data_IF_901948709344
#
_entry.id   IF_901948709344
#
_cell.length_a   1.000
_cell.length_b   1.000
_cell.length_c   1.000
_cell.angle_alpha   90.00
_cell.angle_beta   90.00
_cell.angle_gamma   90.00
#
_symmetry.space_group_name_H-M   'P 1'
#
loop_
_entity.id
_entity.type
_entity.pdbx_description
1 polymer ?
#
# COMPACT_ATOMS: atom_id res chain seq x y z
N UNK A 1 -64.41 30.07 -0.43
CA UNK A 1 -65.93 29.83 -0.17
C UNK A 1 -64.83 27.94 -0.07
N UNK A 2 -64.54 27.75 0.95
CA UNK A 2 -63.84 26.29 1.32
C UNK A 2 -64.96 25.16 1.54
N UNK A 3 -64.42 23.90 1.03
CA UNK A 3 -64.86 22.94 2.09
C UNK A 3 -63.73 22.28 3.15
N UNK A 4 -63.44 22.24 4.08
CA UNK A 4 -62.82 21.45 5.28
C UNK A 4 -63.13 20.16 5.22
N UNK A 5 -62.24 19.10 5.38
CA UNK A 5 -62.62 17.97 6.03
C UNK A 5 -61.36 18.06 6.77
N UNK A 6 -61.91 17.70 8.17
CA UNK A 6 -60.40 17.69 9.56
C UNK A 6 -60.88 16.30 10.08
N UNK A 7 -59.95 15.26 10.60
CA UNK A 7 -60.22 14.38 12.29
C UNK A 7 -58.98 13.38 11.44
N UNK A 8 -58.72 12.89 12.47
CA UNK A 8 -58.11 13.51 13.82
C UNK A 8 -57.15 12.68 14.46
N UNK A 9 -56.76 12.66 15.65
CA UNK A 9 -55.04 12.77 16.54
C UNK A 9 -55.66 11.36 17.07
N UNK A 10 -54.66 10.27 16.95
CA UNK A 10 -54.35 9.83 18.67
C UNK A 10 -52.73 9.67 18.57
N UNK A 11 -52.74 10.50 20.02
CA UNK A 11 -51.29 10.42 20.62
C UNK A 11 -51.29 9.02 21.63
N UNK A 12 -50.08 8.28 22.01
CA UNK A 12 -49.51 7.43 22.69
C UNK A 12 -47.97 8.00 23.39
N UNK A 13 -48.10 8.40 24.77
CA UNK A 13 -47.04 8.72 25.19
C UNK A 13 -46.64 7.82 26.19
N UNK A 14 -45.20 7.58 26.58
CA UNK A 14 -44.73 7.21 27.53
C UNK A 14 -44.88 5.28 28.08
N UNK A 15 -44.04 4.89 28.87
CA UNK A 15 -43.59 5.44 30.08
C UNK A 15 -41.68 5.61 29.26
N UNK A 16 -41.10 6.10 30.53
CA UNK A 16 -40.09 7.25 31.30
C UNK A 16 -40.03 5.63 32.11
N UNK A 17 -38.59 5.37 32.85
CA UNK A 17 -38.05 4.62 33.71
C UNK A 17 -36.74 5.55 34.28
N UNK A 18 -36.50 6.04 35.06
CA UNK A 18 -36.14 6.65 36.07
C UNK A 18 -34.51 5.62 36.47
N UNK A 19 -33.33 5.97 36.05
CA UNK A 19 -32.70 6.52 37.21
C UNK A 19 -32.08 5.92 38.38
N UNK A 20 -30.83 5.16 38.61
CA UNK A 20 -29.86 4.86 39.86
C UNK A 20 -28.83 5.30 39.10
N UNK A 21 -28.36 6.25 40.08
CA UNK A 21 -26.63 6.81 40.32
C UNK A 21 -26.63 5.85 41.45
N UNK A 22 -25.22 5.56 41.90
CA UNK A 22 -24.22 5.45 43.04
C UNK A 22 -22.85 3.98 42.53
N UNK A 23 -21.70 3.99 43.13
CA UNK A 23 -20.67 4.73 43.33
C UNK A 23 -19.48 4.87 43.04
N UNK A 24 -18.68 5.21 43.23
CA UNK A 24 -17.00 5.56 43.02
C UNK A 24 -16.77 4.72 44.13
N UNK A 25 -15.32 3.89 43.92
CA UNK A 25 -14.24 3.63 44.70
C UNK A 25 -13.26 2.95 44.02
N UNK A 26 -12.15 4.10 43.85
CA UNK A 26 -10.89 3.58 43.72
C UNK A 26 -10.17 4.67 44.87
N UNK A 27 -8.53 4.39 45.69
CA UNK A 27 -7.92 2.87 45.67
C UNK A 27 -7.34 2.69 47.03
N UNK A 28 -6.91 1.87 47.55
CA UNK A 28 -5.20 2.65 48.60
C UNK A 28 -4.27 1.86 47.56
N UNK A 29 -2.80 2.76 47.46
CA UNK A 29 -1.66 2.44 47.41
C UNK A 29 -0.89 1.81 48.74
N UNK A 30 -0.11 0.49 48.43
CA UNK A 30 0.96 0.60 49.54
C UNK A 30 2.78 0.63 48.64
N UNK A 31 3.08 1.71 49.80
CA UNK A 31 4.34 1.80 49.10
C UNK A 31 5.29 1.08 50.08
N UNK A 32 6.57 0.89 49.40
CA UNK A 32 8.14 0.56 50.48
C UNK A 32 7.99 -0.67 51.12
N UNK A 33 9.83 -1.29 50.28
CA UNK A 33 10.69 -1.14 50.55
C UNK A 33 11.86 -2.06 49.94
N UNK A 34 12.74 -1.30 50.27
CA UNK A 34 13.79 -1.54 49.66
C UNK A 34 15.20 -1.32 50.70
N UNK A 35 15.89 -2.57 51.21
CA UNK A 35 17.62 -2.23 50.69
C UNK A 35 18.39 -3.25 50.82
N UNK A 36 19.50 -3.01 49.79
CA UNK A 36 20.75 -3.41 49.88
C UNK A 36 21.41 -4.46 49.69
N UNK A 37 22.23 -4.96 48.79
CA UNK A 37 23.87 -5.75 48.36
C UNK A 37 24.67 -6.41 49.72
N UNK A 38 25.70 -7.48 49.74
CA UNK A 38 26.33 -7.53 48.45
C UNK A 38 27.50 -8.79 48.12
N UNK A 39 28.05 -8.78 47.26
CA UNK A 39 29.61 -9.53 46.90
C UNK A 39 29.29 -10.78 47.24
N UNK A 40 30.01 -11.31 45.67
CA UNK A 40 31.61 -11.73 45.69
C UNK A 40 31.85 -12.65 44.59
N UNK A 41 32.75 -11.87 43.50
CA UNK A 41 33.65 -12.68 42.70
C UNK A 41 33.87 -14.10 42.55
N UNK A 42 34.54 -14.09 41.02
CA UNK A 42 35.61 -15.03 40.71
C UNK A 42 36.32 -14.79 39.03
N UNK A 43 36.80 -14.68 38.37
CA UNK A 43 38.35 -14.84 37.77
C UNK A 43 37.95 -16.41 37.02
N UNK A 44 38.42 -16.32 35.87
CA UNK A 44 39.65 -16.63 34.83
C UNK A 44 39.47 -16.51 33.36
N UNK A 45 39.61 -15.81 32.46
CA UNK A 45 41.22 -15.47 31.97
C UNK A 45 41.36 -16.58 30.42
N UNK A 46 41.39 -15.57 29.43
CA UNK A 46 42.03 -16.26 27.71
C UNK A 46 42.00 -17.52 27.45
N UNK A 47 42.03 -17.18 25.93
CA UNK A 47 42.97 -17.75 25.23
C UNK A 47 42.23 -17.89 23.85
N UNK A 48 42.82 -17.16 22.70
CA UNK A 48 43.26 -17.33 21.51
C UNK A 48 42.63 -17.83 20.37
N UNK A 49 41.84 -17.62 19.50
CA UNK A 49 42.26 -17.89 18.27
C UNK A 49 41.87 -16.64 16.80
N UNK A 50 43.40 -16.55 16.30
CA UNK A 50 43.00 -15.39 15.47
C UNK A 50 43.45 -16.48 13.86
N UNK A 51 42.37 -16.16 13.53
CA UNK A 51 42.06 -16.73 12.21
C UNK A 51 40.64 -15.90 11.37
N UNK A 52 41.77 -14.70 10.61
CA UNK A 52 41.46 -14.32 9.60
C UNK A 52 39.82 -14.77 8.48
N UNK A 53 39.28 -14.12 8.95
CA UNK A 53 37.70 -14.06 7.99
C UNK A 53 38.47 -13.25 6.56
N UNK A 54 38.92 -14.60 5.32
CA UNK A 54 38.67 -14.04 4.05
C UNK A 54 37.60 -13.75 3.76
N UNK A 55 37.05 -12.57 2.78
CA UNK A 55 36.30 -12.64 1.45
C UNK A 55 34.64 -12.83 2.54
N UNK A 56 34.19 -11.55 3.30
CA UNK A 56 32.85 -11.67 2.56
C UNK A 56 32.12 -12.18 0.92
N UNK A 57 32.25 -13.17 0.50
CA UNK A 57 31.24 -13.84 -0.08
C UNK A 57 30.21 -13.66 -0.36
N UNK A 58 29.23 -13.02 -0.87
CA UNK A 58 27.42 -12.72 -0.66
C UNK A 58 27.00 -14.15 -0.15
N UNK A 59 26.38 -14.48 1.10
CA UNK A 59 25.72 -15.45 1.50
C UNK A 59 24.20 -15.41 0.31
N UNK A 60 23.93 -15.24 -0.69
CA UNK A 60 22.89 -14.55 -1.20
C UNK A 60 21.82 -15.52 -0.99
N UNK A 61 21.69 -16.62 -0.47
CA UNK A 61 20.74 -17.69 -0.91
C UNK A 61 20.66 -18.24 0.87
N UNK A 62 20.73 -17.25 1.81
CA UNK A 62 20.26 -17.54 3.26
C UNK A 62 18.87 -17.06 2.82
N UNK A 63 17.65 -17.84 3.15
CA UNK A 63 16.28 -18.14 3.23
C UNK A 63 15.63 -16.46 3.66
N UNK A 64 16.76 -15.70 4.73
CA UNK A 64 16.14 -14.18 5.24
C UNK A 64 16.25 -13.47 3.80
N UNK A 65 16.84 -13.33 2.99
CA UNK A 65 17.11 -12.70 1.89
C UNK A 65 16.44 -12.39 0.83
N UNK A 66 15.47 -13.25 0.76
CA UNK A 66 14.62 -13.10 -0.14
C UNK A 66 13.78 -12.13 0.23
N UNK A 67 13.04 -11.23 -0.68
CA UNK A 67 12.14 -9.83 -1.01
C UNK A 67 11.02 -10.17 -0.60
N UNK A 68 10.33 -9.62 -0.01
CA UNK A 68 9.10 -9.89 0.24
C UNK A 68 7.96 -9.16 -1.11
N UNK A 69 7.15 -9.47 -1.40
CA UNK A 69 6.58 -8.51 -2.62
C UNK A 69 6.08 -7.62 -2.50
N UNK A 70 5.44 -6.58 -1.74
CA UNK A 70 6.07 -5.44 -0.96
C UNK A 70 7.09 -4.70 -1.66
N UNK A 71 8.20 -5.39 -0.91
CA UNK A 71 9.54 -4.78 -1.08
C UNK A 71 9.91 -4.45 -2.75
N UNK A 72 9.52 -5.76 -3.41
CA UNK A 72 9.71 -5.53 -5.09
C UNK A 72 9.15 -4.65 -5.44
N UNK A 73 7.60 -4.43 -5.20
CA UNK A 73 6.56 -3.18 -5.43
C UNK A 73 6.92 -1.90 -4.92
N UNK A 74 8.01 -1.97 -3.95
CA UNK A 74 8.34 -0.35 -3.68
C UNK A 74 9.75 -0.51 -4.32
N UNK A 75 10.26 -0.79 -5.31
CA UNK A 75 11.31 -1.44 -5.86
C UNK A 75 12.63 -1.63 -5.41
N UNK A 76 12.59 -2.07 -3.40
CA UNK A 76 13.53 -1.96 -2.80
C UNK A 76 14.21 -3.47 -3.16
N UNK A 77 13.95 -4.59 -3.40
CA UNK A 77 14.71 -5.68 -3.48
C UNK A 77 15.84 -5.50 -4.46
N UNK A 78 16.67 -6.41 -4.45
CA UNK A 78 18.41 -6.29 -4.43
C UNK A 78 18.39 -7.28 -5.62
N UNK A 79 19.10 -7.04 -6.61
CA UNK A 79 19.97 -7.65 -7.89
C UNK A 79 18.76 -8.01 -8.84
N UNK A 80 17.82 -9.28 -9.00
CA UNK A 80 17.34 -9.07 -9.81
C UNK A 80 15.37 -9.18 -9.16
N UNK A 81 15.46 -9.12 -7.99
CA UNK A 81 14.12 -8.71 -7.46
C UNK A 81 13.83 -7.24 -7.64
N UNK A 82 13.61 -6.71 -8.88
CA UNK A 82 13.34 -5.44 -8.67
C UNK A 82 11.68 -5.41 -9.46
N UNK A 83 11.25 -4.18 -9.11
CA UNK A 83 10.01 -3.87 -9.71
C UNK A 83 9.84 -4.19 -11.48
N UNK A 84 11.12 -3.69 -11.88
CA UNK A 84 11.04 -3.90 -13.54
C UNK A 84 10.86 -5.30 -13.97
N UNK A 85 11.92 -6.35 -13.36
CA UNK A 85 12.05 -7.93 -13.62
C UNK A 85 10.66 -8.26 -13.30
N UNK A 86 9.98 -7.79 -11.70
CA UNK A 86 8.66 -8.57 -11.92
C UNK A 86 7.33 -8.12 -13.10
N UNK A 87 7.78 -6.87 -13.14
CA UNK A 87 7.03 -6.04 -14.22
C UNK A 87 6.91 -6.97 -15.60
N UNK A 88 8.42 -7.22 -16.11
CA UNK A 88 8.05 -7.65 -17.10
C UNK A 88 8.02 -9.37 -16.97
N UNK A 89 8.19 -9.83 -15.88
CA UNK A 89 7.26 -11.44 -15.51
C UNK A 89 5.88 -11.40 -15.71
N UNK A 90 5.46 -10.35 -15.11
CA UNK A 90 3.59 -10.11 -15.13
C UNK A 90 2.99 -10.24 -16.22
N UNK A 91 4.33 -9.32 -17.25
CA UNK A 91 3.56 -8.90 -18.78
C UNK A 91 3.77 -10.37 -19.73
N UNK A 92 4.78 -10.95 -19.51
CA UNK A 92 4.76 -12.81 -20.06
C UNK A 92 3.85 -13.67 -19.56
N UNK A 93 3.37 -13.80 -18.47
CA UNK A 93 2.38 -14.28 -17.46
C UNK A 93 0.94 -13.82 -17.98
N UNK A 94 0.59 -12.29 -18.88
CA UNK A 94 -0.40 -12.17 -19.07
C UNK A 94 -1.78 -11.53 -18.01
N UNK A 95 -0.31 -11.23 -16.73
CA UNK A 95 -1.24 -10.60 -15.78
C UNK A 95 -1.10 -9.01 -15.12
N UNK A 96 -0.55 -8.74 -16.06
CA UNK A 96 -0.10 -7.02 -15.54
C UNK A 96 -0.76 -6.10 -14.91
N UNK A 97 -1.71 -6.38 -15.65
CA UNK A 97 -2.79 -5.69 -14.76
C UNK A 97 -3.23 -5.42 -13.20
N UNK A 98 -2.81 -6.55 -13.25
CA UNK A 98 -2.48 -6.54 -11.48
C UNK A 98 -1.84 -5.35 -10.74
N UNK A 99 -0.44 -5.37 -11.40
CA UNK A 99 0.26 -4.59 -10.86
C UNK A 99 0.27 -2.88 -11.64
N UNK A 100 -0.41 -3.26 -12.41
CA UNK A 100 -1.14 -1.69 -13.21
C UNK A 100 -1.94 -1.08 -12.65
N UNK A 101 -3.06 -1.62 -11.92
CA UNK A 101 -4.10 -1.49 -10.67
C UNK A 101 -2.94 -0.68 -9.77
N UNK A 102 -2.18 -1.79 -9.14
CA UNK A 102 -1.51 -1.50 -8.01
C UNK A 102 -1.01 -0.39 -8.07
N UNK A 103 -0.08 0.15 -9.29
CA UNK A 103 0.66 1.17 -9.11
C UNK A 103 -0.37 2.55 -9.12
N UNK A 104 -1.51 2.39 -9.73
CA UNK A 104 -2.71 3.04 -10.15
C UNK A 104 -3.21 4.39 -9.28
N UNK A 105 -3.49 2.71 -8.09
CA UNK A 105 -3.94 3.12 -6.82
C UNK A 105 -3.45 4.19 -6.16
N UNK A 106 -2.05 3.80 -6.18
CA UNK A 106 -0.86 4.38 -5.48
C UNK A 106 -0.62 5.79 -5.31
N UNK A 107 -0.26 6.10 -6.94
CA UNK A 107 -0.69 6.80 -7.48
C UNK A 107 -1.83 8.29 -7.11
N UNK A 108 -2.92 7.10 -7.23
CA UNK A 108 -4.31 8.18 -7.00
C UNK A 108 -3.99 8.44 -5.42
N UNK A 109 -3.48 8.17 -4.52
CA UNK A 109 -3.17 8.01 -2.94
C UNK A 109 -2.68 9.31 -2.57
N UNK A 110 -1.46 9.36 -3.84
CA UNK A 110 -0.10 10.26 -3.13
C UNK A 110 -0.84 11.80 -4.08
N UNK A 111 -2.03 11.61 -5.00
CA UNK A 111 -2.93 12.76 -5.68
C UNK A 111 -3.49 13.17 -4.81
N UNK A 112 -4.58 12.08 -4.02
CA UNK A 112 -5.38 12.61 -3.25
C UNK A 112 -5.06 13.55 -1.68
N UNK A 113 -3.70 12.77 -1.28
CA UNK A 113 -2.93 13.17 -0.10
C UNK A 113 -2.64 14.74 -0.26
N UNK A 114 -1.74 15.02 -1.58
CA UNK A 114 -1.54 16.26 -1.90
C UNK A 114 -2.61 17.45 -1.75
N UNK A 115 -4.21 17.19 -2.40
CA UNK A 115 -5.05 17.86 -2.55
C UNK A 115 -5.29 17.95 -0.74
N UNK A 116 -5.49 16.77 -0.07
CA UNK A 116 -6.10 17.07 0.99
C UNK A 116 -4.74 18.27 2.13
N UNK A 117 -3.58 18.03 1.80
CA UNK A 117 -2.83 18.33 2.53
C UNK A 117 -2.43 20.11 1.89
N UNK A 118 -2.96 20.38 0.75
CA UNK A 118 -3.71 21.80 0.24
C UNK A 118 -4.25 22.21 0.54
N UNK A 119 -5.69 21.56 1.03
CA UNK A 119 -6.56 22.09 1.65
C UNK A 119 -6.91 22.25 2.95
N UNK A 120 -6.45 21.48 3.81
CA UNK A 120 -6.46 20.97 5.09
C UNK A 120 -6.83 23.08 6.17
N UNK A 121 -5.32 23.49 5.31
CA UNK A 121 -5.58 25.10 6.23
C UNK A 121 -6.31 25.82 5.96
N UNK A 122 -7.17 25.67 5.10
CA UNK A 122 -8.53 26.46 4.44
C UNK A 122 -9.86 25.89 4.92
N UNK A 123 -10.12 24.72 4.59
CA UNK A 123 -11.31 24.10 4.46
C UNK A 123 -11.26 23.10 6.00
N UNK A 124 -11.23 23.41 7.35
CA UNK A 124 -11.11 22.19 8.32
C UNK A 124 -11.98 21.21 8.28
N UNK A 125 -13.18 20.82 7.29
CA UNK A 125 -13.84 19.75 7.25
C UNK A 125 -13.99 19.22 5.90
N UNK A 126 -12.48 19.26 4.97
CA UNK A 126 -12.58 18.69 4.04
C UNK A 126 -12.37 17.35 3.95
N UNK A 127 -13.23 16.39 3.07
CA UNK A 127 -13.50 14.82 3.45
C UNK A 127 -13.08 13.81 1.91
N UNK A 128 -12.62 14.58 0.95
CA UNK A 128 -12.67 14.31 -0.13
C UNK A 128 -14.21 13.56 -1.04
N UNK A 129 -15.28 14.24 -0.54
CA UNK A 129 -16.75 13.92 -1.35
C UNK A 129 -16.89 15.15 -1.95
N UNK A 130 -17.67 14.18 -2.96
CA UNK A 130 -18.36 15.32 -3.95
C UNK A 130 -18.97 16.74 -3.67
N UNK A 131 -19.87 17.27 -2.53
CA UNK A 131 -20.25 17.75 -1.84
C UNK A 131 -19.70 19.05 -1.26
N UNK A 132 -18.10 18.34 -1.14
CA UNK A 132 -16.81 19.63 -0.03
C UNK A 132 -16.26 20.24 -1.22
N UNK A 133 -16.70 20.30 -2.60
CA UNK A 133 -16.46 20.60 -3.25
C UNK A 133 -16.49 22.26 -3.53
N UNK A 134 -17.65 22.49 -3.34
CA UNK A 134 -18.56 24.05 -3.35
C UNK A 134 -17.26 24.92 -2.28
N UNK A 135 -16.77 24.49 -1.38
CA UNK A 135 -15.96 25.42 -0.32
C UNK A 135 -13.98 25.60 -0.85
N UNK A 136 -13.74 25.08 -2.01
CA UNK A 136 -12.73 24.97 -2.51
C UNK A 136 -12.75 26.29 -3.32
N UNK A 137 -11.16 26.73 -2.93
CA UNK A 137 -10.88 27.61 -4.36
C UNK A 137 -10.52 27.29 -5.46
N UNK A 138 -10.34 28.20 -7.16
CA UNK A 138 -9.90 27.58 -8.19
C UNK A 138 -8.94 26.61 -8.38
N UNK A 139 -8.36 26.66 -7.62
CA UNK A 139 -7.21 25.75 -7.59
C UNK A 139 -7.47 24.35 -7.72
N UNK A 140 -7.73 24.46 -6.36
CA UNK A 140 -8.08 23.29 -5.59
C UNK A 140 -9.33 22.76 -5.92
N UNK A 141 -10.45 23.09 -6.65
CA UNK A 141 -11.53 22.48 -7.43
C UNK A 141 -10.80 21.95 -8.89
N UNK A 142 -9.88 22.79 -9.03
CA UNK A 142 -9.78 21.93 -10.87
C UNK A 142 -8.56 20.75 -10.18
N UNK A 143 -7.45 20.66 -8.94
CA UNK A 143 -7.44 19.75 -8.31
C UNK A 143 -7.60 18.66 -8.28
N UNK A 144 -9.41 18.63 -7.17
CA UNK A 144 -10.32 17.81 -7.61
C UNK A 144 -11.10 17.12 -8.36
N UNK A 145 -11.37 17.66 -9.20
CA UNK A 145 -12.08 17.69 -10.54
C UNK A 145 -11.14 16.53 -11.40
N UNK A 146 -9.43 16.62 -11.42
CA UNK A 146 -8.49 16.55 -11.62
C UNK A 146 -8.44 14.98 -10.78
N UNK A 147 -8.61 14.18 -9.83
CA UNK A 147 -8.45 13.66 -8.68
C UNK A 147 -9.55 12.55 -9.03
N UNK A 148 -10.69 12.91 -9.60
CA UNK A 148 -12.32 12.31 -9.89
C UNK A 148 -12.15 11.92 -11.11
N UNK A 149 -11.40 12.55 -12.09
CA UNK A 149 -11.02 12.17 -13.12
C UNK A 149 -10.07 10.85 -13.06
N UNK A 150 -8.96 10.98 -12.75
CA UNK A 150 -8.43 9.51 -12.27
C UNK A 150 -9.29 8.75 -11.71
N UNK A 151 -9.89 8.38 -10.71
CA UNK A 151 -10.55 7.87 -9.87
C UNK A 151 -11.81 6.88 -10.70
N UNK A 152 -12.00 7.77 -12.40
CA UNK A 152 -13.30 7.10 -12.69
C UNK A 152 -11.80 6.09 -14.05
N UNK A 153 -11.34 7.18 -14.10
CA UNK A 153 -10.22 6.04 -15.44
C UNK A 153 -9.85 5.05 -14.35
N UNK A 154 -9.42 4.75 -13.51
CA UNK A 154 -9.31 3.49 -12.72
C UNK A 154 -10.27 2.46 -12.61
N UNK A 155 -11.63 3.22 -12.42
CA UNK A 155 -12.86 2.14 -12.44
C UNK A 155 -12.93 1.63 -14.12
N UNK A 156 -12.80 2.01 -14.75
CA UNK A 156 -13.05 2.00 -16.36
C UNK A 156 -12.10 1.02 -17.08
N UNK A 157 -10.60 0.89 -16.59
CA UNK A 157 -10.07 0.60 -16.59
C UNK A 157 -9.69 -1.08 -16.30
N UNK A 158 -10.33 -0.89 -15.14
CA UNK A 158 -9.71 -2.40 -14.24
C UNK A 158 -10.64 -2.85 -13.27
N UNK A 159 -11.53 -2.12 -13.32
CA UNK A 159 -12.94 -2.52 -12.11
C UNK A 159 -13.96 -2.83 -12.61
N UNK A 160 -14.81 -1.83 -13.82
CA UNK A 160 -16.21 -2.20 -14.69
C UNK A 160 -16.38 -3.52 -15.15
N UNK A 161 -17.45 -4.07 -15.37
CA UNK A 161 -17.37 -5.24 -15.99
C UNK A 161 -17.33 -4.30 -17.53
N UNK A 162 -16.31 -5.78 -18.23
CA UNK A 162 -16.09 -5.72 -19.68
C UNK A 162 -14.69 -4.48 -19.65
N UNK A 163 -14.61 -4.05 -18.47
CA UNK A 163 -13.22 -3.35 -18.54
C UNK A 163 -11.91 -3.53 -19.51
N UNK A 164 -11.02 -3.18 -20.25
CA UNK A 164 -10.31 -3.86 -21.06
C UNK A 164 -9.06 -4.49 -20.73
N UNK A 165 -9.04 -3.86 -19.27
CA UNK A 165 -8.08 -4.53 -18.34
C UNK A 165 -8.62 -5.42 -16.58
N UNK A 166 -9.65 -5.62 -16.80
CA UNK A 166 -10.89 -6.20 -15.67
C UNK A 166 -9.65 -6.84 -14.79
N UNK A 167 -10.00 -6.67 -13.38
CA UNK A 167 -9.58 -7.08 -12.03
C UNK A 167 -10.13 -8.73 -12.01
N UNK A 168 -9.98 -9.44 -11.76
CA UNK A 168 -10.14 -10.87 -10.86
C UNK A 168 -10.54 -10.58 -9.42
N UNK A 169 -11.37 -9.56 -9.26
CA UNK A 169 -12.03 -9.26 -7.82
C UNK A 169 -13.20 -9.93 -7.44
N UNK A 170 -13.66 -10.09 -6.05
CA UNK A 170 -15.16 -10.40 -5.53
C UNK A 170 -16.30 -9.72 -6.12
N UNK A 171 -16.90 -9.92 -5.85
CA UNK A 171 -18.47 -9.13 -6.23
C UNK A 171 -19.02 -8.26 -5.20
N UNK A 172 -18.64 -8.96 -4.41
CA UNK A 172 -18.51 -8.03 -2.74
C UNK A 172 -17.55 -6.82 -2.72
N UNK A 173 -16.32 -6.72 -3.70
CA UNK A 173 -15.36 -5.85 -3.41
C UNK A 173 -15.26 -4.84 -4.35
N UNK A 174 -15.63 -5.24 -5.71
CA UNK A 174 -16.49 -4.57 -6.99
C UNK A 174 -17.52 -3.66 -6.63
N UNK A 175 -18.96 -4.20 -5.83
CA UNK A 175 -19.77 -3.38 -5.48
C UNK A 175 -19.68 -2.25 -4.56
N UNK A 176 -19.14 -2.51 -3.67
CA UNK A 176 -18.62 -2.10 -2.35
C UNK A 176 -17.83 -1.03 -2.88
N UNK A 177 -16.69 -1.08 -3.86
CA UNK A 177 -16.42 0.15 -4.21
C UNK A 177 -16.96 0.93 -5.44
N UNK A 178 -18.03 0.35 -6.23
CA UNK A 178 -18.89 0.77 -7.35
C UNK A 178 -19.77 2.17 -6.43
N UNK A 179 -20.51 1.81 -5.41
CA UNK A 179 -21.38 2.35 -4.56
C UNK A 179 -20.14 3.87 -4.03
N UNK A 180 -19.52 3.10 -3.49
CA UNK A 180 -18.68 4.32 -2.44
C UNK A 180 -18.43 5.64 -3.73
N UNK A 181 -18.13 5.21 -5.03
CA UNK A 181 -17.85 6.39 -5.89
C UNK A 181 -18.55 6.98 -6.13
N UNK A 182 -19.74 6.07 -6.82
CA UNK A 182 -20.96 6.54 -7.16
C UNK A 182 -22.29 7.35 -5.97
N UNK A 183 -22.11 7.37 -4.62
CA UNK A 183 -22.08 8.23 -3.95
C UNK A 183 -21.22 9.33 -3.47
N UNK A 184 -20.07 9.60 -4.37
CA UNK A 184 -19.05 10.77 -4.35
C UNK A 184 -18.19 10.53 -3.28
N UNK A 185 -17.91 9.68 -3.08
CA UNK A 185 -16.42 8.95 -2.11
C UNK A 185 -15.37 8.84 -3.08
N UNK A 186 -14.14 9.64 -3.15
CA UNK A 186 -12.99 9.61 -3.44
C UNK A 186 -11.70 9.57 -2.51
N UNK A 187 -12.48 9.65 -1.57
CA UNK A 187 -11.11 9.11 -0.84
C UNK A 187 -10.30 7.76 -0.66
N UNK A 188 -9.32 8.02 -1.01
CA UNK A 188 -8.42 6.32 -1.16
C UNK A 188 -8.10 5.19 -0.35
N UNK A 189 -9.20 5.48 0.42
CA UNK A 189 -9.74 4.18 1.24
C UNK A 189 -10.44 3.36 0.63
N UNK A 190 -11.22 3.68 -0.20
CA UNK A 190 -12.27 2.84 -0.96
C UNK A 190 -11.77 2.31 -2.31
N UNK A 191 -10.58 2.34 -2.40
CA UNK A 191 -9.82 1.14 -3.31
C UNK A 191 -8.82 0.30 -2.35
N UNK A 192 -8.77 0.80 -1.17
CA UNK A 192 -8.12 0.03 0.14
C UNK A 192 -8.18 -1.71 -0.10
N UNK A 193 -9.19 -1.81 0.02
CA UNK A 193 -9.48 -3.31 -0.30
C UNK A 193 -10.02 -3.91 -1.56
N UNK A 194 -9.74 -3.40 -3.19
CA UNK A 194 -9.34 -4.08 -4.02
C UNK A 194 -7.84 -4.26 -4.11
N UNK A 195 -7.30 -3.10 -3.66
CA UNK A 195 -5.80 -2.96 -3.67
C UNK A 195 -5.10 -4.07 -2.80
N UNK A 196 -5.40 -4.94 -1.79
CA UNK A 196 -5.30 -5.88 -0.51
C UNK A 196 -5.61 -7.08 -1.26
N UNK A 197 -6.62 -7.36 -2.21
CA UNK A 197 -7.26 -8.52 -2.42
C UNK A 197 -6.32 -8.95 -3.86
N UNK A 198 -5.67 -7.88 -4.82
CA UNK A 198 -4.92 -7.87 -5.71
C UNK A 198 -3.40 -7.91 -5.43
N UNK A 199 -3.25 -7.42 -4.34
CA UNK A 199 -2.07 -7.66 -4.13
C UNK A 199 -1.90 -9.21 -3.14
N UNK A 200 -2.62 -10.01 -2.95
CA UNK A 200 -2.66 -10.89 -2.03
C UNK A 200 -3.09 -12.19 -3.33
N UNK A 201 -3.92 -11.87 -4.35
CA UNK A 201 -3.85 -12.39 -5.44
C UNK A 201 -2.46 -12.58 -6.31
N UNK A 202 -1.40 -11.74 -6.02
CA UNK A 202 -0.18 -11.85 -6.55
C UNK A 202 0.86 -12.24 -5.51
N UNK A 203 0.57 -12.64 -4.09
CA UNK A 203 1.28 -13.04 -3.57
C UNK A 203 1.43 -14.70 -4.12
N UNK A 204 -0.10 -15.03 -3.55
CA UNK A 204 -0.39 -16.15 -4.01
C UNK A 204 0.06 -17.19 -5.20
N UNK A 205 -0.32 -16.35 -6.45
CA UNK A 205 0.21 -16.81 -7.76
C UNK A 205 1.68 -16.51 -8.51
N UNK A 206 1.56 -15.36 -9.06
CA UNK A 206 2.71 -14.84 -9.87
C UNK A 206 3.66 -14.61 -8.99
N UNK A 207 3.75 -14.62 -7.87
CA UNK A 207 4.92 -14.17 -7.32
C UNK A 207 6.23 -15.37 -6.89
N UNK A 208 5.51 -16.65 -6.88
CA UNK A 208 6.36 -17.25 -6.13
C UNK A 208 6.92 -18.21 -7.30
N UNK A 209 6.01 -17.68 -8.52
CA UNK A 209 6.64 -18.38 -9.56
C UNK A 209 7.66 -17.14 -10.26
N UNK A 210 7.79 -16.31 -9.70
CA UNK A 210 8.80 -15.29 -10.28
C UNK A 210 10.14 -15.09 -9.34
N UNK A 211 9.79 -15.93 -8.33
CA UNK A 211 11.35 -16.43 -7.60
C UNK A 211 11.96 -17.36 -8.18
N UNK A 212 11.14 -18.78 -8.36
CA UNK A 212 11.44 -20.07 -8.94
C UNK A 212 12.31 -19.85 -10.34
N UNK A 213 11.22 -18.92 -10.79
CA UNK A 213 12.08 -17.94 -12.14
C UNK A 213 13.33 -17.37 -12.21
N UNK A 214 13.23 -17.13 -11.08
CA UNK A 214 15.22 -16.29 -11.07
C UNK A 214 16.04 -17.42 -10.31
N UNK A 215 15.33 -18.49 -9.66
CA UNK A 215 16.25 -19.41 -8.86
C UNK A 215 16.85 -20.18 -10.06
N UNK A 216 15.63 -20.59 -10.81
CA UNK A 216 16.46 -21.28 -12.10
C UNK A 216 17.33 -20.96 -12.71
N UNK A 217 17.19 -19.88 -13.35
CA UNK A 217 18.20 -18.90 -14.31
C UNK A 217 19.28 -18.90 -13.36
N UNK A 218 19.51 -18.59 -12.03
CA UNK A 218 20.87 -18.65 -11.25
C UNK A 218 21.51 -20.30 -11.27
N UNK A 219 20.73 -21.30 -11.24
CA UNK A 219 21.31 -22.50 -11.03
C UNK A 219 21.99 -22.91 -12.79
N UNK A 220 20.83 -22.12 -13.45
CA UNK A 220 21.70 -22.55 -14.89
C UNK A 220 22.93 -21.79 -15.29
N UNK A 221 23.16 -20.38 -14.97
CA UNK A 221 24.42 -19.79 -15.03
C UNK A 221 25.46 -20.60 -14.43
N UNK A 222 25.35 -20.90 -12.86
CA UNK A 222 26.27 -21.70 -12.13
C UNK A 222 26.54 -22.95 -12.84
N UNK A 223 25.98 -23.52 -13.88
CA UNK A 223 26.46 -24.96 -14.54
C UNK A 223 27.15 -24.36 -16.07
N UNK A 224 27.11 -23.26 -16.18
CA UNK A 224 27.66 -22.17 -17.42
C UNK A 224 29.07 -21.73 -17.23
N UNK A 225 29.54 -21.71 -15.92
CA UNK A 225 30.99 -20.98 -15.31
C UNK A 225 31.78 -21.76 -14.78
N UNK A 226 33.00 -22.35 -16.20
CA UNK A 226 33.88 -22.72 -16.36
C UNK A 226 34.84 -23.04 -17.26
N UNK A 227 34.87 -21.32 -17.74
CA UNK A 227 35.85 -20.62 -18.45
C UNK A 227 35.56 -18.80 -18.36
N UNK A 228 36.14 -18.15 -17.73
CA UNK A 228 36.39 -16.48 -17.93
C UNK A 228 36.74 -16.17 -16.56
N UNK A 229 37.79 -15.90 -16.36
CA UNK A 229 38.69 -15.13 -15.17
C UNK A 229 38.57 -13.47 -16.11
N UNK A 230 38.74 -12.82 -14.84
CA UNK A 230 39.50 -11.06 -15.61
C UNK A 230 38.68 -10.46 -16.51
N UNK A 231 37.62 -9.01 -15.03
CA UNK A 231 38.41 -8.00 -15.50
C UNK A 231 36.93 -6.99 -14.21
N UNK A 232 37.38 -7.03 -13.13
CA UNK A 232 37.07 -5.93 -12.28
C UNK A 232 36.94 -4.81 -12.29
N UNK A 233 35.86 -3.61 -12.49
CA UNK A 233 36.47 -1.87 -12.32
C UNK A 233 35.51 -1.59 -11.05
N UNK A 234 35.50 -1.18 -10.37
CA UNK A 234 35.48 -0.56 -9.38
C UNK A 234 34.40 1.00 -10.16
N UNK A 235 32.85 0.79 -9.29
CA UNK A 235 32.11 1.95 -9.18
C UNK A 235 31.41 2.02 -8.01
N UNK A 236 31.74 2.99 -7.26
CA UNK A 236 31.25 3.23 -5.92
C UNK A 236 30.55 4.63 -5.88
N UNK A 237 29.29 4.74 -5.51
CA UNK A 237 28.51 5.89 -5.55
C UNK A 237 27.15 6.05 -4.97
N UNK A 238 27.69 6.61 -3.66
CA UNK A 238 26.19 6.75 -2.82
C UNK A 238 25.35 7.98 -3.29
N UNK A 239 23.84 7.52 -2.81
CA UNK A 239 23.04 8.37 -3.57
C UNK A 239 22.08 8.52 -2.38
N UNK A 240 21.77 9.73 -2.80
CA UNK A 240 20.77 10.43 -1.09
C UNK A 240 19.37 9.92 -1.64
N UNK A 241 18.47 9.39 -0.69
CA UNK A 241 17.44 8.48 -0.72
C UNK A 241 16.11 9.41 -0.29
N UNK A 242 15.57 9.74 -1.23
CA UNK A 242 14.16 10.05 -0.97
C UNK A 242 13.21 10.16 -2.40
N UNK A 243 14.15 10.80 -3.55
CA UNK A 243 12.95 10.99 -4.48
C UNK A 243 13.03 10.31 -5.93
N UNK A 244 13.64 9.01 -6.02
CA UNK A 244 14.27 7.80 -6.82
C UNK A 244 13.00 6.98 -7.28
N UNK A 245 12.57 6.76 -6.59
CA UNK A 245 11.79 5.49 -6.98
C UNK A 245 10.85 5.95 -8.06
N UNK A 246 9.95 7.29 -8.22
CA UNK A 246 9.53 7.74 -9.50
C UNK A 246 10.26 8.07 -10.51
N UNK A 247 11.63 8.00 -10.77
CA UNK A 247 12.80 7.69 -11.61
C UNK A 247 12.84 6.46 -12.25
N UNK A 248 13.44 5.45 -11.44
CA UNK A 248 13.21 4.27 -11.43
C UNK A 248 12.00 3.22 -12.09
N UNK A 249 10.96 3.70 -11.88
CA UNK A 249 9.69 3.20 -12.55
C UNK A 249 8.94 3.76 -13.05
N UNK A 250 9.60 4.84 -13.61
CA UNK A 250 9.05 5.37 -15.12
C UNK A 250 8.36 5.06 -16.04
N UNK A 251 9.09 3.76 -16.53
CA UNK A 251 8.11 3.34 -17.61
C UNK A 251 6.90 2.31 -17.00
N UNK A 252 6.85 1.99 -16.26
CA UNK A 252 5.53 1.54 -15.30
C UNK A 252 4.79 2.52 -15.47
N UNK A 253 4.75 3.49 -14.88
CA UNK A 253 4.02 4.81 -14.97
C UNK A 253 3.64 5.38 -16.21
N UNK A 254 4.40 5.09 -17.18
CA UNK A 254 4.27 5.30 -18.61
C UNK A 254 3.09 4.99 -19.08
N UNK A 255 3.36 3.23 -18.91
CA UNK A 255 2.49 2.43 -19.59
C UNK A 255 1.16 2.54 -18.90
N UNK A 256 1.04 2.42 -17.40
CA UNK A 256 -0.15 2.68 -16.56
C UNK A 256 -0.99 4.13 -16.91
N UNK A 257 -0.64 5.06 -17.20
CA UNK A 257 -0.98 6.44 -17.59
C UNK A 257 -1.42 5.97 -18.93
N UNK A 258 -0.74 5.55 -19.97
CA UNK A 258 -1.57 4.73 -21.38
C UNK A 258 -2.73 3.96 -21.24
N UNK A 259 -2.76 3.25 -20.24
CA UNK A 259 -3.74 2.62 -20.00
C UNK A 259 -4.75 3.42 -19.88
N UNK A 260 -4.47 4.19 -18.36
CA UNK A 260 -6.00 5.05 -17.95
C UNK A 260 -5.99 6.10 -19.17
N UNK A 261 -5.75 6.19 -20.51
CA UNK A 261 -5.92 7.08 -21.44
C UNK A 261 -6.74 6.33 -22.40
N UNK A 262 -6.80 5.23 -22.03
CA UNK A 262 -7.42 4.39 -23.64
C UNK A 262 -8.44 4.11 -23.14
N UNK A 263 -9.33 5.03 -22.26
CA UNK A 263 -11.12 4.45 -21.92
C UNK A 263 -11.43 4.83 -23.48
N UNK A 264 -12.74 3.94 -23.80
CA UNK A 264 -13.26 3.92 -25.43
C UNK A 264 -14.27 5.56 -25.36
#
# INVERSE_FOLDING_TARGET
MPTTVSLSHSSVAGPTMHQQSALSISPPSAQYFAPSTPSRKQRRSVTSFDSRHSGDEDDLDSPMNRPTLHQILLNQGRGQYTLDNFGAFLQSQFCYENLAFWLASRQYKLCAQSLYHSVQQSVPMFNLQAESAQHLNVSQARAFSDLQRKMRAILETFVLPSSPHELNLSDAVRCKLLRAVAEGDFHPQVLEQARESIMDLMKCSSYPLFLEGIAAKRASNAGSSQSQADSERSQNGGDQESGSWRLKAKQHFKLVSRMLKRGP
#
